data_IF_516442956142
#
_entry.id   IF_516442956142
#
_cell.length_a   1.000
_cell.length_b   1.000
_cell.length_c   1.000
_cell.angle_alpha   90.00
_cell.angle_beta   90.00
_cell.angle_gamma   90.00
#
_symmetry.space_group_name_H-M   'P 1'
#
loop_
_entity.id
_entity.type
_entity.pdbx_description
1 polymer ?
#
# COMPACT_ATOMS: atom_id res chain seq x y z
N UNK A 1 15.60 10.02 -4.52
CA UNK A 1 15.35 8.79 -4.74
C UNK A 1 14.85 8.82 -6.01
N UNK A 2 15.22 7.91 -6.51
CA UNK A 2 14.36 7.61 -8.37
C UNK A 2 12.58 6.88 -8.67
N UNK A 3 12.25 7.23 -8.87
CA UNK A 3 11.21 6.35 -9.33
C UNK A 3 11.04 6.16 -10.47
N UNK A 4 11.46 4.99 -11.17
CA UNK A 4 10.76 4.36 -12.58
C UNK A 4 9.72 3.42 -12.77
N UNK A 5 8.82 3.48 -13.66
CA UNK A 5 7.91 3.00 -14.40
C UNK A 5 7.75 1.76 -14.99
N UNK A 6 7.86 0.54 -14.23
CA UNK A 6 8.16 -0.72 -14.51
C UNK A 6 6.70 -1.40 -15.68
N UNK A 7 7.51 -2.06 -16.55
CA UNK A 7 6.40 -2.55 -17.17
C UNK A 7 6.54 -3.94 -17.14
N UNK A 8 5.60 -4.97 -17.74
CA UNK A 8 5.76 -6.77 -17.86
C UNK A 8 7.45 -6.85 -18.50
N UNK A 9 7.89 -5.81 -19.30
CA UNK A 9 9.01 -6.17 -19.80
C UNK A 9 10.43 -5.46 -19.42
N UNK A 10 10.23 -4.69 -18.27
CA UNK A 10 11.16 -4.64 -17.65
C UNK A 10 12.45 -4.93 -16.78
N UNK A 11 13.22 -4.53 -17.19
CA UNK A 11 14.64 -5.80 -16.34
C UNK A 11 14.37 -6.30 -15.55
N UNK A 12 14.16 -5.36 -14.54
CA UNK A 12 14.01 -5.51 -12.86
C UNK A 12 12.63 -6.34 -12.56
N UNK A 13 11.88 -6.93 -13.43
CA UNK A 13 10.65 -7.66 -12.93
C UNK A 13 11.03 -9.09 -12.21
N UNK A 14 12.13 -9.65 -12.34
CA UNK A 14 11.96 -10.81 -11.86
C UNK A 14 12.64 -10.66 -10.57
N UNK A 15 13.39 -9.19 -9.99
CA UNK A 15 13.81 -8.80 -8.96
C UNK A 15 12.44 -8.81 -7.99
N UNK A 16 11.16 -8.13 -8.85
CA UNK A 16 10.22 -7.42 -8.19
C UNK A 16 9.42 -8.10 -7.55
N UNK A 17 9.18 -9.81 -8.60
CA UNK A 17 8.58 -10.89 -8.46
C UNK A 17 8.89 -11.45 -7.23
N UNK A 18 10.42 -11.78 -7.02
CA UNK A 18 10.74 -12.07 -5.94
C UNK A 18 10.81 -11.36 -4.75
N UNK A 19 10.79 -10.04 -4.74
CA UNK A 19 10.95 -9.06 -3.53
C UNK A 19 9.47 -9.40 -3.26
N UNK A 20 8.20 -8.95 -4.00
CA UNK A 20 6.48 -9.38 -3.70
C UNK A 20 6.53 -10.75 -3.01
N UNK A 21 6.95 -11.83 -3.34
CA UNK A 21 6.96 -12.99 -2.54
C UNK A 21 7.17 -13.19 -1.20
N UNK A 22 8.88 -12.37 -1.26
CA UNK A 22 9.05 -12.45 -0.22
C UNK A 22 8.55 -11.39 0.88
N UNK A 23 7.98 -10.13 1.09
CA UNK A 23 7.53 -9.28 1.40
C UNK A 23 6.45 -9.58 1.56
N UNK A 24 5.62 -10.23 1.14
CA UNK A 24 3.84 -10.37 1.24
C UNK A 24 3.41 -12.06 1.24
N UNK A 25 3.40 -12.64 2.10
CA UNK A 25 2.85 -14.10 2.57
C UNK A 25 1.67 -14.28 1.28
N UNK A 26 1.25 -15.71 1.07
CA UNK A 26 0.35 -15.85 0.03
C UNK A 26 -0.66 -15.41 0.85
N UNK A 27 -1.47 -15.42 1.93
CA UNK A 27 -2.59 -15.26 2.42
C UNK A 27 -2.87 -13.77 2.22
N UNK A 28 -1.89 -13.14 2.44
CA UNK A 28 -1.75 -11.26 2.48
C UNK A 28 -1.36 -10.90 0.73
N UNK A 29 -1.60 -11.77 -0.18
CA UNK A 29 -1.70 -11.55 -1.41
C UNK A 29 -3.09 -12.09 -2.25
N UNK A 30 -4.10 -11.55 -2.43
CA UNK A 30 -5.17 -12.14 -2.95
C UNK A 30 -4.74 -12.15 -4.61
N UNK A 31 -3.75 -11.80 -5.22
CA UNK A 31 -3.69 -12.00 -6.65
C UNK A 31 -2.05 -12.26 -6.71
N UNK A 32 -1.61 -13.00 -7.83
CA UNK A 32 -0.07 -12.68 -8.32
C UNK A 32 0.34 -11.56 -8.63
N UNK A 33 1.46 -11.45 -8.81
CA UNK A 33 3.03 -10.50 -9.70
C UNK A 33 2.19 -10.32 -10.88
N UNK A 34 1.90 -11.59 -11.57
CA UNK A 34 2.01 -11.75 -12.84
C UNK A 34 0.32 -10.96 -13.12
N UNK A 35 -0.84 -11.48 -12.53
CA UNK A 35 -1.50 -11.08 -12.58
C UNK A 35 -1.86 -9.03 -12.67
N UNK A 36 -1.32 -9.20 -11.57
CA UNK A 36 -0.89 -7.48 -11.71
C UNK A 36 -0.97 -6.81 -13.07
N UNK A 37 0.76 -7.27 -13.28
CA UNK A 37 1.35 -7.14 -14.60
C UNK A 37 0.79 -7.39 -15.79
N UNK A 38 -0.37 -8.41 -15.90
CA UNK A 38 -1.36 -8.35 -17.47
C UNK A 38 -2.59 -7.28 -17.24
N UNK A 39 -3.01 -6.77 -15.77
CA UNK A 39 -3.98 -5.23 -15.76
C UNK A 39 -3.07 -4.37 -15.55
N UNK A 40 -1.76 -4.05 -15.97
CA UNK A 40 -1.13 -2.25 -16.03
C UNK A 40 -1.95 -1.58 -16.56
N UNK A 41 -2.47 -2.09 -18.18
CA UNK A 41 -2.63 -1.23 -19.00
C UNK A 41 -4.45 -1.39 -19.06
N UNK A 42 -4.70 -2.13 -17.91
CA UNK A 42 -6.48 -1.87 -18.22
C UNK A 42 -7.29 -1.23 -16.91
N UNK A 43 -6.42 -1.04 -15.99
CA UNK A 43 -6.36 -0.08 -15.17
C UNK A 43 -5.99 1.00 -14.51
N UNK A 44 -6.51 2.40 -14.18
CA UNK A 44 -5.34 3.32 -13.80
C UNK A 44 -4.48 2.87 -12.65
N UNK A 45 -3.45 2.31 -12.70
CA UNK A 45 -2.55 2.56 -11.64
C UNK A 45 -1.10 2.46 -12.42
N UNK A 46 -0.29 2.19 -11.09
CA UNK A 46 1.29 2.56 -11.09
C UNK A 46 1.91 1.24 -10.62
N UNK A 47 2.68 0.97 -11.25
CA UNK A 47 4.09 0.38 -11.09
C UNK A 47 5.05 0.67 -10.41
N UNK A 48 5.76 1.42 -9.82
CA UNK A 48 7.20 1.84 -9.49
C UNK A 48 8.10 1.00 -8.84
N UNK A 49 9.20 0.85 -9.74
CA UNK A 49 10.60 0.60 -9.04
C UNK A 49 11.09 1.77 -8.35
N UNK A 50 11.89 1.67 -7.29
CA UNK A 50 12.45 2.53 -6.44
C UNK A 50 14.17 2.34 -6.46
N UNK A 51 15.26 3.21 -6.46
CA UNK A 51 15.99 3.18 -7.04
C UNK A 51 17.11 4.44 -6.10
N UNK A 52 17.67 4.15 -5.31
CA UNK A 52 18.47 5.49 -4.97
C UNK A 52 19.28 6.11 -5.86
N UNK A 53 19.61 7.59 -5.50
CA UNK A 53 20.07 8.46 -6.13
C UNK A 53 21.83 8.32 -6.92
N UNK A 54 22.21 7.36 -5.53
CA UNK A 54 23.53 7.06 -5.42
C UNK A 54 23.72 6.17 -6.74
N UNK A 55 22.96 5.12 -6.89
CA UNK A 55 23.11 3.98 -7.53
C UNK A 55 21.75 3.92 -8.53
N UNK A 56 21.53 4.50 -9.39
CA UNK A 56 20.02 4.58 -10.12
C UNK A 56 20.10 3.48 -10.90
N UNK A 57 20.64 2.46 -11.22
CA UNK A 57 20.73 1.17 -11.75
C UNK A 57 20.17 0.01 -11.05
N UNK A 58 20.20 0.20 -9.31
CA UNK A 58 20.14 -0.84 -8.42
C UNK A 58 18.55 -0.71 -7.87
N UNK A 59 17.80 -1.98 -8.21
CA UNK A 59 16.64 -1.76 -8.00
C UNK A 59 16.52 -2.04 -6.06
N UNK A 60 16.18 -1.95 -5.41
CA UNK A 60 15.72 -1.33 -3.86
C UNK A 60 14.32 -2.04 -3.72
N UNK A 61 13.62 -1.91 -4.50
CA UNK A 61 12.35 -1.46 -3.48
C UNK A 61 11.15 -1.31 -4.96
N UNK A 62 9.64 -1.36 -4.48
CA UNK A 62 9.04 -1.08 -5.34
C UNK A 62 7.63 -0.51 -4.62
N UNK A 63 6.74 -0.14 -5.44
CA UNK A 63 5.35 0.79 -4.93
C UNK A 63 4.63 -0.09 -6.19
N UNK A 64 3.20 -0.69 -5.63
CA UNK A 64 1.97 -0.71 -6.48
C UNK A 64 0.98 0.17 -5.50
N UNK A 65 0.21 0.83 -6.67
CA UNK A 65 -0.74 1.80 -5.89
C UNK A 65 -2.21 2.04 -7.42
N UNK A 66 -3.28 2.33 -7.34
CA UNK A 66 -4.32 2.45 -7.67
C UNK A 66 -4.64 3.67 -7.86
N UNK A 67 -4.86 4.36 -9.16
CA UNK A 67 -5.46 5.65 -9.01
C UNK A 67 -6.86 6.30 -9.28
N UNK A 68 -7.67 6.69 -8.29
CA UNK A 68 -9.04 6.97 -8.39
C UNK A 68 -8.58 8.36 -9.15
N UNK A 69 -9.84 9.18 -9.01
CA UNK A 69 -10.04 10.85 -9.63
C UNK A 69 -9.17 11.39 -9.35
N UNK A 70 -9.01 11.78 -7.87
CA UNK A 70 -8.40 12.51 -7.24
C UNK A 70 -7.45 11.84 -6.09
N UNK A 71 -7.56 10.56 -6.31
CA UNK A 71 -6.63 10.43 -5.05
C UNK A 71 -5.64 8.56 -5.48
N UNK A 72 -4.74 8.24 -4.73
CA UNK A 72 -4.32 7.10 -5.12
C UNK A 72 -4.17 6.04 -3.79
N UNK A 73 -5.01 4.63 -3.76
CA UNK A 73 -4.72 3.71 -2.77
C UNK A 73 -3.46 2.96 -3.55
N UNK A 74 -2.58 3.17 -2.25
CA UNK A 74 -1.19 2.18 -2.31
C UNK A 74 -1.70 0.78 -1.33
N UNK A 75 -1.18 -0.25 -2.78
CA UNK A 75 -1.94 -1.45 -2.19
C UNK A 75 -0.25 -2.16 -1.78
N UNK A 76 0.31 -2.03 -2.34
CA UNK A 76 2.02 -3.08 -1.91
C UNK A 76 3.09 -1.86 -2.14
N UNK A 77 3.94 -1.98 -1.56
CA UNK A 77 4.80 -1.24 -0.91
C UNK A 77 6.08 -2.22 -0.35
N UNK A 78 7.30 -2.02 -0.90
CA UNK A 78 8.24 -3.16 -0.36
C UNK A 78 9.83 -2.61 -0.20
N UNK A 79 10.84 -2.82 0.46
CA UNK A 79 12.00 -2.32 0.12
C UNK A 79 12.57 -3.93 0.07
N UNK A 80 13.93 -3.99 -0.50
CA UNK A 80 14.50 -4.91 -0.48
C UNK A 80 14.88 -5.19 1.00
N UNK A 81 15.21 -6.54 1.40
CA UNK A 81 15.67 -6.87 3.40
C UNK A 81 16.59 -6.51 3.71
N UNK A 82 17.64 -6.87 2.46
CA UNK A 82 19.11 -6.56 2.84
C UNK A 82 19.46 -5.08 3.04
N UNK A 83 18.50 -3.99 2.63
CA UNK A 83 18.95 -2.53 2.84
C UNK A 83 17.50 -2.16 3.94
N UNK A 84 16.87 -2.99 4.51
CA UNK A 84 16.38 -2.30 6.14
C UNK A 84 16.80 -2.36 6.84
N UNK A 85 16.38 -1.21 7.70
CA UNK A 85 17.09 -0.42 8.97
C UNK A 85 18.02 0.95 8.35
N UNK A 86 18.68 1.16 7.01
CA UNK A 86 19.35 1.68 6.49
C UNK A 86 18.54 3.22 6.54
N UNK A 87 17.20 3.06 6.61
CA UNK A 87 16.37 4.80 6.01
C UNK A 87 15.97 4.72 4.56
N UNK A 88 16.48 3.28 4.29
CA UNK A 88 15.88 3.52 2.75
C UNK A 88 14.32 3.43 2.32
N UNK A 89 13.90 2.66 3.42
CA UNK A 89 12.45 2.72 3.34
C UNK A 89 11.44 4.07 3.98
N UNK A 90 11.73 4.65 4.51
CA UNK A 90 11.35 6.41 4.81
C UNK A 90 11.49 7.19 3.46
N UNK A 91 13.32 7.09 2.75
CA UNK A 91 13.39 7.92 1.61
C UNK A 91 12.62 7.52 0.87
N UNK A 92 12.30 6.06 0.30
CA UNK A 92 11.55 5.87 -0.77
C UNK A 92 9.88 6.00 -0.48
N UNK A 93 9.40 5.94 0.96
CA UNK A 93 8.08 6.22 0.76
C UNK A 93 7.77 7.59 0.44
N UNK A 94 8.11 8.46 1.24
CA UNK A 94 8.37 10.35 0.79
C UNK A 94 8.18 10.41 -0.37
N UNK A 95 9.49 9.62 -1.35
CA UNK A 95 9.69 10.31 -2.46
C UNK A 95 8.26 9.70 -3.62
N UNK A 96 7.57 8.41 -3.04
CA UNK A 96 6.01 8.19 -3.46
C UNK A 96 4.83 9.24 -3.50
N UNK A 97 5.16 9.27 -2.34
CA UNK A 97 4.02 10.32 -1.78
C UNK A 97 4.50 11.54 -2.22
N UNK A 98 5.50 12.48 -2.37
CA UNK A 98 5.76 13.75 -3.31
C UNK A 98 5.56 13.28 -5.03
N UNK A 99 6.19 11.94 -5.29
CA UNK A 99 5.18 11.68 -6.53
C UNK A 99 3.98 12.27 -7.17
N UNK A 100 2.96 11.69 -6.11
CA UNK A 100 1.60 12.25 -6.46
C UNK A 100 1.21 13.27 -6.01
N UNK A 101 2.13 14.42 -5.18
CA UNK A 101 2.15 15.57 -4.91
C UNK A 101 0.60 15.71 -4.03
N UNK A 102 -0.04 16.70 -4.49
CA UNK A 102 -1.39 17.25 -3.98
C UNK A 102 -2.71 16.34 -4.00
N UNK A 103 -2.34 14.45 -4.78
CA UNK A 103 -2.95 13.70 -4.55
C UNK A 103 -3.39 13.37 -2.93
N UNK A 104 -4.48 12.86 -2.90
CA UNK A 104 -4.97 12.16 -1.24
C UNK A 104 -4.69 11.11 -1.73
N UNK A 105 -3.31 10.14 -0.22
CA UNK A 105 -3.26 9.24 -0.50
C UNK A 105 -3.42 8.51 0.99
N UNK A 106 -4.22 7.44 0.01
CA UNK A 106 -4.50 6.19 1.39
C UNK A 106 -3.88 4.64 1.21
N UNK A 107 -3.76 4.29 2.67
CA UNK A 107 -3.11 3.27 2.87
C UNK A 107 -4.23 2.59 3.97
N UNK A 108 -3.94 1.04 3.41
CA UNK A 108 -4.61 0.34 4.67
C UNK A 108 -3.70 -1.04 4.99
N UNK A 109 -3.80 -0.67 6.74
CA UNK A 109 -2.41 -2.09 7.24
C UNK A 109 -3.26 -2.17 8.58
N UNK A 110 -2.92 -3.76 8.87
CA UNK A 110 -3.07 -4.65 9.47
C UNK A 110 -3.06 -3.67 10.92
N UNK A 111 -4.15 -4.14 11.50
CA UNK A 111 -4.48 -2.96 12.70
C UNK A 111 -3.88 -3.70 14.18
N UNK A 112 -3.01 -3.31 14.66
CA UNK A 112 -2.53 -3.99 15.64
C UNK A 112 -2.98 -3.82 17.53
N UNK A 113 -4.16 -3.35 16.82
CA UNK A 113 -4.86 -3.34 18.45
C UNK A 113 -6.03 -5.27 18.27
N UNK A 114 -5.78 -6.40 17.03
CA UNK A 114 -6.46 -7.09 17.26
C UNK A 114 -5.06 -8.61 17.82
N UNK A 115 -5.38 -8.83 18.59
CA UNK A 115 -4.44 -10.13 18.82
C UNK A 115 -3.85 -10.72 17.74
N UNK A 116 -2.51 -11.06 17.66
CA UNK A 116 -2.05 -11.84 16.52
C UNK A 116 -0.47 -12.25 16.88
N UNK A 117 -0.06 -12.99 16.35
CA UNK A 117 1.07 -13.67 16.30
C UNK A 117 2.81 -13.12 15.92
N UNK A 118 1.80 -11.61 14.90
CA UNK A 118 2.68 -10.79 14.38
C UNK A 118 2.65 -9.13 14.81
N UNK A 119 2.04 -8.99 15.71
CA UNK A 119 1.58 -7.56 16.54
C UNK A 119 2.43 -6.96 16.77
N UNK A 120 4.05 -7.38 17.13
CA UNK A 120 4.84 -6.52 17.01
C UNK A 120 5.16 -5.84 15.50
N UNK A 121 5.01 -6.48 14.41
CA UNK A 121 5.56 -6.21 12.90
C UNK A 121 4.28 -5.24 12.31
N UNK A 122 2.83 -5.39 12.97
CA UNK A 122 1.53 -4.57 12.61
C UNK A 122 1.97 -3.31 13.35
N UNK A 123 2.51 -3.25 14.36
CA UNK A 123 3.24 -2.02 15.26
C UNK A 123 3.95 -1.30 14.66
N UNK A 124 5.38 -1.82 14.32
CA UNK A 124 6.74 -1.50 13.49
C UNK A 124 6.29 -0.66 12.37
N UNK A 125 4.97 -1.66 11.37
CA UNK A 125 4.44 -0.89 10.13
C UNK A 125 3.52 0.33 10.62
N UNK A 126 3.03 0.33 11.27
CA UNK A 126 1.81 1.89 11.91
C UNK A 126 2.67 2.95 12.20
N UNK A 127 4.20 2.47 12.81
CA UNK A 127 4.65 3.41 13.38
C UNK A 127 5.73 4.25 12.23
N UNK A 128 5.75 3.28 11.30
CA UNK A 128 6.28 2.94 10.41
C UNK A 128 5.51 4.87 9.22
N UNK A 129 4.69 4.35 8.99
CA UNK A 129 3.46 5.09 7.92
C UNK A 129 3.05 6.70 8.80
N UNK A 130 2.65 6.58 9.98
CA UNK A 130 3.14 7.69 11.07
C UNK A 130 4.41 8.74 11.29
N UNK A 131 5.57 7.90 11.24
CA UNK A 131 6.51 8.93 10.98
C UNK A 131 6.87 9.51 9.48
N UNK A 132 6.04 8.95 8.37
CA UNK A 132 6.37 9.64 7.60
C UNK A 132 5.14 9.96 6.74
N UNK A 133 4.44 10.99 7.66
CA UNK A 133 3.53 12.20 7.40
C UNK A 133 1.92 11.25 7.13
N UNK A 134 1.69 10.44 7.67
CA UNK A 134 0.58 9.43 7.58
C UNK A 134 -0.31 9.92 8.81
N UNK A 135 -1.64 9.53 8.46
CA UNK A 135 -2.69 10.37 9.70
C UNK A 135 -3.82 9.30 9.66
N UNK A 136 -4.05 7.99 10.75
CA UNK A 136 -4.99 7.55 11.20
C UNK A 136 -6.41 7.95 10.87
N UNK A 137 -7.38 7.77 10.10
CA UNK A 137 -8.21 8.37 9.83
C UNK A 137 -9.66 8.32 10.71
N UNK A 138 -9.38 7.73 11.74
CA UNK A 138 -10.33 6.91 12.45
C UNK A 138 -11.21 5.89 12.40
N UNK A 139 -10.91 5.43 10.86
CA UNK A 139 -12.11 4.39 9.99
C UNK A 139 -11.18 3.01 9.91
N UNK A 140 -11.69 2.09 9.93
CA UNK A 140 -11.32 0.98 9.81
C UNK A 140 -12.08 0.20 8.68
N UNK A 141 -11.67 -1.03 8.24
CA UNK A 141 -11.85 -1.95 7.09
C UNK A 141 -11.82 -3.46 7.63
N UNK A 142 -12.68 -3.89 7.09
CA UNK A 142 -12.18 -5.89 7.27
C UNK A 142 -12.15 -6.11 6.37
N UNK A 143 -11.08 -7.54 6.00
CA UNK A 143 -10.99 -8.41 4.83
C UNK A 143 -10.84 -10.06 5.47
N UNK A 144 -11.45 -10.59 4.99
CA UNK A 144 -11.05 -12.13 5.33
C UNK A 144 -10.73 -12.40 6.97
N UNK A 145 -11.66 -11.46 8.17
CA UNK A 145 -11.35 -11.75 9.16
C UNK A 145 -10.73 -10.25 9.90
N UNK A 146 -9.58 -10.02 9.28
CA UNK A 146 -8.36 -9.07 9.68
C UNK A 146 -8.87 -7.96 9.56
N UNK A 147 -8.95 -6.98 10.63
CA UNK A 147 -8.73 -5.68 10.61
C UNK A 147 -7.69 -4.80 10.15
N UNK A 148 -8.41 -3.95 9.14
CA UNK A 148 -7.15 -2.90 8.62
C UNK A 148 -7.87 -1.55 9.41
N UNK A 149 -6.41 -0.66 9.15
CA UNK A 149 -6.83 0.98 9.41
C UNK A 149 -6.99 1.46 8.99
N UNK A 150 -7.27 2.55 8.12
CA UNK A 150 -7.32 3.45 6.69
C UNK A 150 -6.21 4.53 7.48
N UNK A 151 -5.31 4.90 7.21
CA UNK A 151 -4.32 5.88 6.86
C UNK A 151 -4.47 6.69 5.94
N UNK A 152 -4.26 8.08 5.46
CA UNK A 152 -4.35 8.98 4.66
C UNK A 152 -3.07 10.04 5.06
N UNK A 153 -2.44 10.23 3.59
CA UNK A 153 -1.23 11.67 3.43
C UNK A 153 -2.08 12.97 4.08
N UNK A 154 -3.30 13.37 4.12
CA UNK A 154 -3.92 14.67 4.46
C UNK A 154 -4.17 14.89 5.86
N UNK A 155 -4.66 16.02 6.62
CA UNK A 155 -5.71 15.88 8.02
C UNK A 155 -6.86 15.07 7.58
N UNK A 156 -7.34 15.91 6.80
CA UNK A 156 -8.86 15.48 6.31
C UNK A 156 -8.90 14.51 5.63
N UNK A 157 -9.74 13.36 5.80
CA UNK A 157 -9.82 12.07 5.16
C UNK A 157 -11.43 12.07 4.15
N UNK A 158 -10.89 12.81 2.89
CA UNK A 158 -12.06 12.36 1.75
C UNK A 158 -12.64 10.92 1.85
N UNK A 159 -14.08 10.70 3.18
CA UNK A 159 -14.63 9.40 3.20
C UNK A 159 -15.75 9.04 2.19
N UNK A 160 -15.70 10.17 1.12
CA UNK A 160 -17.06 9.97 0.12
C UNK A 160 -16.41 9.38 -0.63
N UNK A 161 -15.01 9.97 -1.24
CA UNK A 161 -14.21 9.55 -2.47
C UNK A 161 -13.66 8.13 -2.12
N UNK A 162 -13.50 8.45 -1.07
CA UNK A 162 -12.71 6.47 -0.77
C UNK A 162 -13.81 5.65 -0.64
N UNK A 163 -14.82 5.75 -0.51
CA UNK A 163 -16.06 5.00 -0.60
C UNK A 163 -16.33 4.75 -1.98
N UNK A 164 -16.31 5.94 -3.08
CA UNK A 164 -16.42 5.40 -4.31
C UNK A 164 -15.48 5.07 -5.02
N UNK A 165 -13.79 5.07 -4.74
CA UNK A 165 -12.88 4.54 -5.30
C UNK A 165 -13.38 3.12 -4.65
N UNK A 166 -13.92 2.44 -3.34
CA UNK A 166 -13.43 1.16 -3.32
C UNK A 166 -14.80 0.83 -3.72
N UNK A 167 -16.06 1.35 -4.15
CA UNK A 167 -17.55 0.92 -4.87
C UNK A 167 -16.64 0.82 -6.94
N UNK A 168 -16.33 1.37 -6.78
CA UNK A 168 -15.45 1.32 -8.05
C UNK A 168 -14.55 0.14 -8.95
N UNK A 169 -13.70 0.37 -7.66
CA UNK A 169 -12.55 -1.50 -7.63
C UNK A 169 -13.40 -2.51 -7.83
N UNK A 170 -14.84 -2.61 -6.49
CA UNK A 170 -15.95 -3.64 -6.32
C UNK A 170 -16.40 -3.90 -8.24
N UNK A 171 -16.67 -2.89 -8.89
CA UNK A 171 -17.62 -3.24 -9.81
C UNK A 171 -16.68 -4.17 -10.87
N UNK A 172 -15.18 -3.99 -10.65
CA UNK A 172 -14.42 -4.65 -11.77
C UNK A 172 -14.59 -5.76 -11.18
N UNK A 173 -14.46 -6.48 -10.13
CA UNK A 173 -13.98 -7.75 -9.64
C UNK A 173 -15.06 -9.50 -9.91
N UNK A 174 -14.90 -10.23 -9.90
CA UNK A 174 -16.16 -11.47 -9.55
C UNK A 174 -16.67 -11.40 -8.62
N UNK A 175 -16.39 -10.59 -7.61
CA UNK A 175 -17.24 -10.95 -6.24
C UNK A 175 -17.04 -9.43 -5.25
N UNK A 176 -18.14 -8.53 -5.95
CA UNK A 176 -17.82 -7.19 -5.29
C UNK A 176 -18.34 -7.05 -3.99
N UNK A 177 -18.86 -7.93 -3.10
CA UNK A 177 -19.24 -8.36 -1.49
C UNK A 177 -17.76 -8.47 -0.83
N UNK A 178 -16.68 -8.92 -1.67
CA UNK A 178 -15.24 -8.97 -0.87
C UNK A 178 -15.23 -7.54 -0.69
N UNK A 179 -15.15 -6.51 -1.01
CA UNK A 179 -14.53 -5.55 -0.90
C UNK A 179 -15.08 -4.98 0.78
N UNK A 180 -14.03 -4.10 1.47
CA UNK A 180 -14.27 -3.87 2.81
C UNK A 180 -14.99 -2.61 3.02
N UNK A 181 -15.95 -2.61 3.89
CA UNK A 181 -17.21 -1.70 4.47
C UNK A 181 -16.07 -1.04 5.49
N UNK A 182 -16.33 0.56 5.36
CA UNK A 182 -15.66 1.25 6.23
C UNK A 182 -16.83 1.60 7.79
N UNK A 183 -16.11 1.56 8.40
CA UNK A 183 -16.29 1.61 9.86
C UNK A 183 -15.99 2.17 11.01
N UNK A 184 -16.28 2.74 11.95
CA UNK A 184 -15.44 3.03 12.79
C UNK A 184 -15.90 2.29 14.11
N UNK A 185 -14.26 2.22 15.04
CA UNK A 185 -13.99 1.21 15.93
C UNK A 185 -15.05 2.05 17.47
N UNK A 186 -15.89 1.90 18.29
CA UNK A 186 -15.85 2.50 19.53
C UNK A 186 -15.12 2.47 20.44
N UNK A 187 -14.12 3.41 20.38
CA UNK A 187 -13.02 3.55 21.37
C UNK A 187 -13.62 3.58 22.63
N UNK A 188 -14.73 3.59 22.92
CA UNK A 188 -15.32 3.57 24.50
C UNK A 188 -14.97 2.35 25.32
N UNK A 189 -14.90 1.71 24.65
CA UNK A 189 -14.41 0.06 25.74
C UNK A 189 -13.38 -0.33 26.35
N UNK A 190 -11.96 0.34 25.42
CA UNK A 190 -10.46 -0.04 25.98
C UNK A 190 -10.16 1.32 27.36
N UNK A 191 -10.82 0.88 28.41
CA UNK A 191 -10.18 1.32 30.03
C UNK A 191 -10.13 0.62 30.58
#
# INVERSE_FOLDING_TARGET
MILKKLTPNHPDISALKKLFEEAFPESERPVSMDTILNYLDQIPCDLLGVYPDETPDEFSGFFFGIRGESSVYGVYFATRPDLRSTGIGGKAFRAIVEHYGDTQFWFSYESPFEESENAEQRERRRNFYLRNGFHETGWFTKLNGTEFIVACSKEEFDKEGFEKFMAAMAAGLPNPQALPQLYRRDIACEK
#
